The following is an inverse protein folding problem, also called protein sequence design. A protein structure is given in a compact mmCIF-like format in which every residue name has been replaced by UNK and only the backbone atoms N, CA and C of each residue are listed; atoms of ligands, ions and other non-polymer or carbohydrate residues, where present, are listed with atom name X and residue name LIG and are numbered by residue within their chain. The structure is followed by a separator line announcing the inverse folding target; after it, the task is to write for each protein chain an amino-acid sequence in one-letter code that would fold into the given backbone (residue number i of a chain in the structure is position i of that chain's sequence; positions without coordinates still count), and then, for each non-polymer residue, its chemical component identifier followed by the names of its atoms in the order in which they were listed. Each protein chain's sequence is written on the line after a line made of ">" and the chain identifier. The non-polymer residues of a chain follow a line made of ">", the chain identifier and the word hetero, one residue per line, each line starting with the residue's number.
data_IF_889124324533
#
_entry.id   IF_889124324533
#
_cell.length_a   1.000
_cell.length_b   1.000
_cell.length_c   1.000
_cell.angle_alpha   90.00
_cell.angle_beta   90.00
_cell.angle_gamma   90.00
#
_symmetry.space_group_name_H-M   'P 1'
#
loop_
_entity.id
_entity.type
_entity.pdbx_description
1 polymer ?
#
# COMPACT_ATOMS: atom_id res chain seq x y z
N UNK A 1 2.86 10.27 15.88
CA UNK A 1 1.44 9.72 14.95
C UNK A 1 2.21 9.51 13.71
N UNK A 2 1.75 8.55 13.00
CA UNK A 2 1.90 8.17 11.83
C UNK A 2 2.48 8.74 10.43
N UNK A 3 1.60 10.31 10.09
CA UNK A 3 1.93 11.34 9.20
C UNK A 3 3.02 11.78 9.84
N UNK A 4 3.70 11.84 11.56
CA UNK A 4 5.22 12.41 11.63
C UNK A 4 6.57 11.33 11.16
N UNK A 5 5.75 10.26 11.39
CA UNK A 5 6.44 9.28 10.72
C UNK A 5 7.06 9.29 9.24
N UNK A 6 6.33 9.43 8.52
CA UNK A 6 6.62 8.99 7.30
C UNK A 6 7.10 10.24 6.96
N UNK A 7 7.52 11.40 7.76
CA UNK A 7 8.28 12.98 7.16
C UNK A 7 9.16 12.74 7.77
N UNK A 8 9.49 11.89 8.75
CA UNK A 8 10.80 11.49 10.16
C UNK A 8 11.94 10.70 9.33
N UNK A 9 13.50 11.14 9.82
CA UNK A 9 13.92 10.68 9.20
C UNK A 9 14.17 9.05 9.54
N UNK A 10 13.31 8.62 10.69
CA UNK A 10 12.94 7.53 10.83
C UNK A 10 12.52 6.19 10.05
N UNK A 11 12.01 6.74 8.80
CA UNK A 11 10.98 5.98 8.01
C UNK A 11 12.03 6.21 6.64
N UNK A 12 12.30 4.96 5.95
CA UNK A 12 13.12 4.94 4.73
C UNK A 12 11.90 5.40 3.43
N UNK A 13 10.38 5.84 3.81
CA UNK A 13 9.55 6.07 2.93
C UNK A 13 9.90 7.17 2.19
N UNK A 14 9.64 7.08 0.57
CA UNK A 14 10.17 8.44 -0.08
C UNK A 14 11.66 9.05 -0.05
N UNK A 15 12.47 8.00 0.80
CA UNK A 15 13.44 8.27 1.04
C UNK A 15 14.94 7.48 0.41
N UNK A 16 14.16 6.59 0.46
CA UNK A 16 15.13 5.08 -0.31
C UNK A 16 14.41 4.22 -0.97
N UNK A 17 15.57 3.92 -1.88
CA UNK A 17 14.47 2.66 -2.45
C UNK A 17 13.98 1.42 -2.01
N UNK A 18 12.49 1.10 -2.54
CA UNK A 18 12.12 0.38 -2.00
C UNK A 18 12.68 -0.97 -1.48
N UNK A 19 13.54 -1.84 -2.29
CA UNK A 19 14.22 -2.58 -2.74
C UNK A 19 15.32 -3.01 -1.60
N UNK A 20 15.72 -1.51 -1.39
CA UNK A 20 16.74 -1.63 -0.17
C UNK A 20 16.44 -1.33 1.17
N UNK A 21 15.22 -1.65 1.47
CA UNK A 21 14.40 -0.67 3.17
C UNK A 21 14.66 -2.25 3.95
N UNK A 22 14.56 -2.20 4.70
CA UNK A 22 13.90 -3.44 5.64
C UNK A 22 12.72 -3.52 5.47
N UNK A 23 12.70 -5.05 6.02
CA UNK A 23 11.24 -5.75 5.75
C UNK A 23 10.07 -4.95 6.78
N UNK A 24 10.48 -4.85 7.79
CA UNK A 24 9.61 -3.36 8.59
C UNK A 24 9.60 -1.99 7.77
N UNK A 25 10.35 -1.29 7.32
CA UNK A 25 9.89 -0.26 6.27
C UNK A 25 9.23 -0.64 5.29
N UNK A 26 9.65 -2.13 4.64
CA UNK A 26 8.80 -1.77 3.22
C UNK A 26 7.12 -2.02 3.55
N UNK A 27 7.43 -2.65 4.98
CA UNK A 27 5.50 -2.86 5.78
C UNK A 27 4.90 -1.62 5.49
N UNK A 28 5.69 -0.49 6.07
CA UNK A 28 5.15 0.89 6.21
C UNK A 28 5.08 1.48 5.11
N UNK A 29 6.15 1.47 4.36
CA UNK A 29 6.03 2.09 2.80
C UNK A 29 4.89 1.94 1.96
N UNK A 30 4.27 0.44 2.46
CA UNK A 30 3.35 -0.07 1.24
C UNK A 30 2.16 0.13 1.61
N UNK A 31 2.15 0.01 3.06
CA UNK A 31 0.69 0.54 3.60
C UNK A 31 0.47 1.64 3.36
N UNK A 32 1.68 2.79 3.57
CA UNK A 32 1.41 4.66 3.94
C UNK A 32 1.20 4.39 2.20
N UNK A 33 1.70 4.26 1.49
CA UNK A 33 1.18 4.66 -0.49
C UNK A 33 0.02 3.92 -0.40
N UNK A 34 -0.73 2.65 -0.15
CA UNK A 34 -1.73 1.73 -0.70
C UNK A 34 -3.04 3.36 0.30
N UNK A 35 -3.09 3.41 1.45
CA UNK A 35 -3.51 4.55 1.76
C UNK A 35 -3.72 6.12 1.47
N UNK A 36 -2.37 5.92 0.81
CA UNK A 36 -2.16 7.76 0.10
C UNK A 36 -2.66 7.41 -1.02
N UNK A 37 -2.36 6.39 -2.08
CA UNK A 37 -3.21 6.61 -3.14
C UNK A 37 -4.28 6.27 -3.43
N UNK A 38 -4.60 5.26 -3.36
CA UNK A 38 -6.43 5.16 -2.94
C UNK A 38 -6.93 6.19 -2.55
N UNK A 39 -7.23 6.43 -1.45
CA UNK A 39 -7.71 7.50 -0.73
C UNK A 39 -8.09 9.09 -1.77
N UNK A 40 -6.84 9.10 -2.77
CA UNK A 40 -6.91 10.47 -3.54
C UNK A 40 -7.09 9.92 -5.03
N UNK A 41 -7.18 8.76 -5.60
CA UNK A 41 -7.22 8.17 -6.81
C UNK A 41 -7.94 7.25 -7.09
N UNK A 42 -7.84 6.21 -6.22
CA UNK A 42 -8.37 4.89 -6.30
C UNK A 42 -7.24 3.59 -6.75
N UNK A 43 -7.13 2.47 -7.13
CA UNK A 43 -6.12 1.61 -7.15
C UNK A 43 -5.76 1.92 -9.06
N UNK A 44 -6.32 2.80 -9.67
CA UNK A 44 -5.80 3.31 -10.87
C UNK A 44 -4.97 4.18 -10.50
N UNK A 45 -4.48 4.84 -9.51
CA UNK A 45 -3.44 5.72 -9.18
C UNK A 45 -2.55 5.29 -8.33
N UNK A 46 -3.20 4.22 -7.38
CA UNK A 46 -2.42 3.49 -6.66
C UNK A 46 -0.92 2.27 -7.66
N UNK A 47 -1.42 2.06 -8.78
CA UNK A 47 -0.82 1.17 -10.02
C UNK A 47 0.07 2.19 -10.64
N UNK A 48 -0.58 3.63 -11.03
CA UNK A 48 -0.08 4.37 -12.31
C UNK A 48 1.37 5.09 -11.45
N UNK A 49 1.18 5.46 -9.95
CA UNK A 49 2.45 6.43 -9.44
C UNK A 49 3.21 5.29 -9.27
N UNK A 50 4.50 6.09 -8.44
CA UNK A 50 5.47 5.61 -7.94
C UNK A 50 5.25 4.39 -7.00
N UNK A 51 4.10 4.46 -6.05
CA UNK A 51 3.89 3.39 -5.76
C UNK A 51 3.59 1.93 -6.15
N UNK A 52 3.69 1.75 -7.59
CA UNK A 52 3.81 0.84 -8.41
C UNK A 52 4.93 -0.16 -7.83
N UNK A 53 5.57 0.18 -7.60
CA UNK A 53 6.89 -0.40 -6.83
C UNK A 53 6.74 -1.65 -5.65
N UNK A 54 5.78 -1.14 -4.38
CA UNK A 54 5.42 -1.42 -3.75
C UNK A 54 4.37 -2.75 -4.10
N UNK A 55 3.79 -2.67 -5.39
CA UNK A 55 2.39 -3.77 -5.62
C UNK A 55 2.80 -5.24 -5.20
N UNK A 56 4.09 -5.50 -5.21
CA UNK A 56 4.17 -7.16 -5.19
C UNK A 56 4.25 -7.88 -3.86
N UNK A 57 5.11 -6.33 -2.75
CA UNK A 57 4.64 -6.98 -1.22
C UNK A 57 3.50 -6.54 -0.69
N UNK A 58 2.80 -5.70 -1.14
CA UNK A 58 1.25 -5.26 -0.77
C UNK A 58 0.52 -6.73 0.19
N UNK A 59 0.55 -7.43 -0.74
CA UNK A 59 -0.52 -8.81 0.45
C UNK A 59 0.25 -9.09 1.77
N UNK A 60 1.98 -9.67 1.36
CA UNK A 60 2.53 -9.55 2.43
C UNK A 60 2.56 -8.03 3.47
N UNK A 61 2.58 -7.13 3.02
CA UNK A 61 2.54 -6.02 3.78
C UNK A 61 1.14 -5.89 4.56
N UNK A 62 -0.03 -6.35 3.96
CA UNK A 62 -1.46 -6.06 4.56
C UNK A 62 -1.54 -7.16 5.98
N UNK A 63 -1.03 -8.44 5.20
CA UNK A 63 -0.97 -9.77 6.43
C UNK A 63 -0.46 -9.17 7.42
N UNK A 64 1.07 -9.08 7.23
CA UNK A 64 2.18 -8.42 8.21
C UNK A 64 1.69 -7.74 9.59
N UNK A 65 0.45 -6.41 9.14
CA UNK A 65 -0.43 -5.78 10.41
C UNK A 65 -1.65 -6.55 10.35
N UNK A 66 -1.99 -7.97 10.30
CA UNK A 66 -3.28 -8.46 10.34
C UNK A 66 -4.17 -7.86 9.56
N UNK A 67 -4.18 -6.94 9.01
CA UNK A 67 -5.21 -6.48 7.97
C UNK A 67 -5.76 -7.72 6.85
N UNK A 68 -6.19 -8.79 7.12
CA UNK A 68 -6.98 -10.16 6.28
C UNK A 68 -7.94 -9.07 5.15
N UNK A 69 -8.86 -8.83 5.92
CA UNK A 69 -10.09 -8.51 4.55
C UNK A 69 -9.50 -7.97 3.64
N UNK A 70 -8.45 -6.63 3.96
CA UNK A 70 -8.22 -5.76 3.25
C UNK A 70 -6.91 -6.17 2.66
N UNK A 71 -6.35 -7.10 2.84
CA UNK A 71 -5.29 -7.99 2.01
C UNK A 71 -5.96 -8.53 0.75
N UNK A 72 -7.75 -9.17 1.47
CA UNK A 72 -8.07 -10.16 0.08
C UNK A 72 -8.83 -8.73 -1.08
N UNK A 73 -9.31 -7.38 -1.05
CA UNK A 73 -9.58 -6.59 -1.78
C UNK A 73 -8.57 -5.72 -2.38
N UNK A 74 -7.52 -5.83 -2.09
CA UNK A 74 -6.33 -5.24 -2.82
C UNK A 74 -5.74 -6.80 -3.66
N UNK A 75 -6.16 -7.70 -3.20
CA UNK A 75 -5.63 -9.14 -4.07
C UNK A 75 -6.95 -9.26 -5.04
N UNK A 76 -8.30 -8.98 -5.22
CA UNK A 76 -9.08 -8.86 -6.29
C UNK A 76 -8.88 -7.34 -6.89
N UNK A 77 -8.26 -6.27 -6.20
CA UNK A 77 -7.89 -4.98 -7.57
C UNK A 77 -6.52 -5.89 -7.93
N UNK A 78 -5.58 -6.55 -7.84
CA UNK A 78 -4.72 -6.59 -8.55
C UNK A 78 -5.35 -7.98 -9.67
N UNK A 79 -5.87 -8.66 -9.32
CA UNK A 79 -6.43 -9.41 -10.75
C UNK A 79 -7.27 -8.65 -11.68
N UNK A 80 -8.06 -7.92 -11.03
CA UNK A 80 -9.01 -7.42 -12.10
C UNK A 80 -8.03 -6.26 -12.92
N UNK A 81 -7.10 -5.63 -12.52
CA UNK A 81 -6.04 -5.15 -13.01
C UNK A 81 -5.16 -5.52 -13.98
N UNK A 82 -5.03 -6.49 -13.23
CA UNK A 82 -3.48 -7.37 -14.60
C UNK A 82 -4.38 -9.10 -14.66
N UNK A 83 -4.94 -9.05 -15.68
CA UNK A 83 -5.51 -10.25 -15.74
C UNK A 83 -4.75 -11.54 -16.05
N UNK A 84 -3.27 -11.12 -16.63
CA UNK A 84 -2.78 -11.52 -17.44
C UNK A 84 -1.40 -11.87 -16.67
N UNK A 85 -1.30 -11.52 -15.15
CA UNK A 85 -0.62 -11.89 -14.30
C UNK A 85 0.05 -9.79 -14.44
N UNK A 86 0.43 -9.94 -12.66
CA UNK A 86 1.01 -8.69 -12.57
C UNK A 86 2.19 -8.81 -12.88
N UNK A 87 3.23 -7.65 -13.55
CA UNK A 87 4.39 -7.70 -14.06
C UNK A 87 5.69 -7.82 -13.44
N UNK A 88 6.27 -7.83 -13.66
CA UNK A 88 7.39 -8.37 -12.95
C UNK A 88 8.42 -6.37 -12.25
N UNK A 89 8.19 -5.77 -13.27
CA UNK A 89 8.68 -4.35 -13.03
C UNK A 89 7.63 -3.20 -12.87
N UNK A 90 7.92 -2.73 -11.96
CA UNK A 90 7.22 -1.42 -11.10
C UNK A 90 6.94 -0.51 -12.50
N UNK A 91 7.69 -0.25 -13.48
CA UNK A 91 7.80 0.49 -14.85
C UNK A 91 6.54 0.09 -15.67
N UNK A 92 6.56 -1.53 -16.14
CA UNK A 92 5.61 -2.16 -16.92
C UNK A 92 4.31 -1.47 -15.96
N UNK A 93 4.35 -1.91 -14.77
CA UNK A 93 2.82 -2.18 -13.65
C UNK A 93 2.15 -0.52 -14.01
N UNK A 94 3.05 0.78 -14.16
CA UNK A 94 2.55 1.53 -14.46
C UNK A 94 2.48 2.11 -15.50
N UNK A 95 3.27 2.01 -16.43
CA UNK A 95 2.71 1.88 -18.17
C UNK A 95 1.34 1.16 -18.10
N UNK A 96 1.40 -0.07 -18.07
CA UNK A 96 -0.31 -0.57 -17.98
C UNK A 96 -1.41 -0.19 -17.72
N UNK A 97 -1.28 0.27 -16.51
CA UNK A 97 -2.07 1.26 -15.48
C UNK A 97 -2.29 2.47 -16.32
N UNK A 98 -1.48 3.46 -16.88
CA UNK A 98 -2.18 4.57 -17.82
C UNK A 98 -3.00 4.26 -19.25
N UNK A 99 -3.07 2.94 -19.29
CA UNK A 99 -3.77 2.37 -20.35
C UNK A 99 -4.66 1.37 -20.16
N UNK A 100 -5.22 1.36 -18.87
CA UNK A 100 -6.25 0.07 -18.17
C UNK A 100 -7.55 0.57 -19.70
N UNK A 101 -8.21 -0.36 -19.58
CA UNK A 101 -9.30 0.07 -20.55
C UNK A 101 -10.44 0.29 -19.62
N UNK A 102 -11.75 0.82 -20.05
CA UNK A 102 -12.73 1.12 -19.73
C UNK A 102 -13.46 -0.22 -18.56
N UNK A 103 -13.79 -1.24 -19.37
CA UNK A 103 -13.78 -2.19 -18.19
C UNK A 103 -13.32 -2.28 -17.38
N UNK A 104 -11.93 -2.60 -17.39
CA UNK A 104 -11.21 -2.60 -15.95
C UNK A 104 -11.16 -1.58 -15.22
N UNK A 105 -11.53 -0.42 -15.18
CA UNK A 105 -11.35 0.80 -14.74
C UNK A 105 -13.16 1.04 -13.78
N UNK A 106 -13.69 0.68 -14.65
CA UNK A 106 -15.31 0.19 -13.80
C UNK A 106 -15.21 -0.66 -12.86
N UNK A 107 -14.52 -1.80 -13.33
CA UNK A 107 -14.39 -3.00 -12.27
C UNK A 107 -13.35 -2.37 -11.12
N UNK A 108 -12.50 -2.05 -11.41
CA UNK A 108 -11.91 -0.90 -9.96
C UNK A 108 -12.47 -0.01 -9.35
N UNK A 109 -13.36 0.81 -9.73
CA UNK A 109 -14.35 1.73 -9.37
C UNK A 109 -15.32 0.78 -7.74
N UNK A 110 -15.56 -0.29 -8.13
CA UNK A 110 -16.05 -1.47 -7.24
C UNK A 110 -15.56 -1.49 -6.32
N UNK A 111 -14.01 -2.29 -6.64
CA UNK A 111 -13.36 -2.35 -5.48
C UNK A 111 -12.77 -1.28 -4.43
N UNK A 112 -12.64 -0.20 -5.20
CA UNK A 112 -12.35 1.40 -4.17
C UNK A 112 -13.30 1.23 -3.51
N UNK A 113 -14.87 0.93 -3.53
CA UNK A 113 -15.91 1.60 -2.80
C UNK A 113 -15.79 -0.06 -1.51
N UNK A 114 -15.36 -0.76 -2.09
CA UNK A 114 -14.93 -1.83 -1.08
C UNK A 114 -13.89 -1.26 -0.02
N UNK A 115 -12.75 -0.95 -0.64
CA UNK A 115 -11.43 -0.30 0.19
C UNK A 115 -12.15 1.08 0.91
N UNK A 116 -13.24 1.60 0.77
CA UNK A 116 -13.33 2.68 1.47
C UNK A 116 -14.30 2.52 2.33
N UNK A 117 -14.99 1.53 2.69
CA UNK A 117 -15.81 0.56 4.00
C UNK A 117 -14.48 0.38 4.92
N UNK A 118 -13.68 0.45 4.96
CA UNK A 118 -12.34 0.10 5.53
C UNK A 118 -12.58 -1.20 6.45
N UNK A 119 -12.98 -2.20 5.92
CA UNK A 119 -13.22 -3.68 7.20
C UNK A 119 -11.91 -3.43 7.81
N UNK A 120 -11.12 -3.39 7.82
CA UNK A 120 -9.80 -3.24 8.57
C UNK A 120 -9.44 -2.17 8.96
N UNK A 121 -9.16 -1.91 10.59
CA UNK A 121 -8.69 -0.45 10.67
C UNK A 121 -7.23 -0.22 10.36
N UNK A 122 -6.78 0.08 9.41
CA UNK A 122 -5.32 0.31 8.67
C UNK A 122 -4.45 0.98 9.56
N UNK A 123 -4.89 2.17 9.61
CA UNK A 123 -4.29 3.45 11.00
C UNK A 123 -4.13 2.87 11.97
N UNK A 124 -5.12 1.97 12.72
CA UNK A 124 -4.60 1.32 14.03
C UNK A 124 -3.53 -0.11 13.82
N UNK A 125 -3.62 -0.67 13.32
CA UNK A 125 -3.00 -1.86 12.77
C UNK A 125 -1.35 -1.61 12.58
N UNK A 126 -0.81 -0.75 11.37
CA UNK A 126 -0.06 -0.09 11.54
C UNK A 126 0.21 0.55 12.29
N UNK A 127 -0.11 1.50 13.33
CA UNK A 127 0.73 2.05 14.57
C UNK A 127 0.66 0.97 15.29
N UNK A 128 0.02 0.30 15.87
CA UNK A 128 0.66 -0.87 16.67
C UNK A 128 1.88 -1.70 16.13
N UNK A 129 1.79 -2.07 14.90
CA UNK A 129 3.17 -2.45 14.12
C UNK A 129 4.53 -1.97 14.15
N UNK A 130 4.24 -0.35 13.61
CA UNK A 130 5.59 0.42 13.84
C UNK A 130 5.89 0.43 15.31
N UNK A 131 4.77 0.88 16.39
CA UNK A 131 5.71 1.01 17.87
C UNK A 131 5.90 -0.35 18.65
N UNK A 132 5.78 -1.81 17.66
CA UNK A 132 6.26 -2.76 18.55
C UNK A 132 7.41 -2.89 17.74
N UNK A 133 7.59 -2.72 16.56
CA UNK A 133 9.36 -2.60 15.66
C UNK A 133 9.73 -0.82 16.30
N UNK A 134 10.09 -0.95 17.04
CA UNK A 134 11.09 0.11 17.63
C UNK A 134 12.28 0.64 17.32
N UNK A 135 12.87 -0.61 16.77
CA UNK A 135 14.37 -0.99 16.64
C UNK A 135 14.56 0.02 15.38
N UNK A 136 13.09 0.03 14.58
CA UNK A 136 13.82 0.03 13.11
C UNK A 136 12.80 1.41 13.06
N UNK A 137 11.60 2.09 13.88
CA UNK A 137 11.19 3.31 13.50
C UNK A 137 10.84 3.90 14.77
N UNK A 138 11.99 4.11 16.10
CA UNK A 138 11.92 4.61 17.61
C UNK A 138 11.33 4.24 17.94
N UNK A 139 11.19 5.24 19.14
CA UNK A 139 9.62 5.09 20.08
C UNK A 139 8.69 6.16 19.32
N UNK A 140 7.94 6.03 19.24
CA UNK A 140 6.21 6.38 18.51
C UNK A 140 5.30 6.63 19.85
N UNK A 141 4.56 7.63 19.73
CA UNK A 141 4.13 8.24 21.11
C UNK A 141 2.23 8.13 20.13
N UNK A 142 1.57 7.40 20.93
CA UNK A 142 0.13 7.69 20.66
C UNK A 142 -0.06 8.76 21.26
N UNK A 143 -1.04 9.93 20.09
CA UNK A 143 -1.05 11.10 20.79
C UNK A 143 -2.88 10.87 21.35
N UNK A 144 -3.64 10.67 22.83
CA UNK A 144 -4.81 10.72 23.26
C UNK A 144 -5.58 11.19 22.51
#
# INVERSE_FOLDING_TARGET
>A
MLISLSESKKSDFGKKDFLKQSKEQKVFSTIWSLESEVNNGGFTQYFSNGSAETVHFLIEALKTIGAEKMAQICSDAIKVAFPKGLPSDPQKISNEASEFPDGVLENLESIDSKFYEYPDNLTELLFDFVSKNSKDFGEIEKTS
#
